data_IF_864972008208
#
_entry.id   IF_864972008208
#
_cell.length_a   1.000
_cell.length_b   1.000
_cell.length_c   1.000
_cell.angle_alpha   90.00
_cell.angle_beta   90.00
_cell.angle_gamma   90.00
#
_symmetry.space_group_name_H-M   'P 1'
#
loop_
_entity.id
_entity.type
_entity.pdbx_description
1 polymer ?
#
# COMPACT_ATOMS: atom_id res chain seq x y z
N UNK A 1 4.87 -32.67 -1.78
CA UNK A 1 3.16 -32.09 -0.83
C UNK A 1 3.81 -30.68 -0.62
N UNK A 2 2.46 -29.75 -0.47
CA UNK A 2 2.86 -28.43 0.62
C UNK A 2 3.17 -28.30 1.59
N UNK A 3 3.67 -27.75 2.42
CA UNK A 3 3.78 -28.18 3.81
C UNK A 3 2.75 -26.63 4.47
N UNK A 4 2.33 -27.18 5.57
CA UNK A 4 1.31 -25.90 6.32
C UNK A 4 2.03 -24.70 6.49
N UNK A 5 3.42 -24.34 6.65
CA UNK A 5 4.24 -23.36 6.33
C UNK A 5 4.12 -22.97 5.29
N UNK A 6 4.18 -23.58 4.43
CA UNK A 6 3.63 -23.06 2.94
C UNK A 6 2.21 -22.39 2.40
N UNK A 7 1.65 -23.32 3.01
CA UNK A 7 0.02 -23.47 2.82
C UNK A 7 -0.13 -21.64 3.96
N UNK A 8 0.56 -21.56 4.71
CA UNK A 8 0.60 -20.08 5.52
C UNK A 8 1.17 -19.27 4.87
N UNK A 9 2.03 -19.14 4.10
CA UNK A 9 2.63 -18.01 3.04
C UNK A 9 1.62 -17.65 2.11
N UNK A 10 1.17 -18.84 1.28
CA UNK A 10 0.48 -18.68 0.58
C UNK A 10 -1.10 -17.63 1.08
N UNK A 11 -1.63 -18.07 1.77
CA UNK A 11 -2.62 -17.25 2.67
C UNK A 11 -2.09 -15.58 3.09
N UNK A 12 -0.93 -15.83 3.67
CA UNK A 12 -0.85 -14.49 3.67
C UNK A 12 -0.62 -13.75 2.23
N UNK A 13 -0.09 -14.08 1.38
CA UNK A 13 0.51 -13.25 -0.03
C UNK A 13 -1.15 -13.42 -0.90
N UNK A 14 -1.91 -14.39 -0.98
CA UNK A 14 -3.43 -14.28 -1.51
C UNK A 14 -4.10 -12.71 -0.76
N UNK A 15 -4.29 -13.10 0.60
CA UNK A 15 -4.60 -11.94 1.96
C UNK A 15 -4.03 -10.37 1.24
N UNK A 16 -2.46 -10.17 0.83
CA UNK A 16 -2.18 -8.85 0.10
C UNK A 16 -2.57 -8.69 -0.81
N UNK A 17 -2.67 -9.58 -2.07
CA UNK A 17 -3.12 -9.44 -2.85
C UNK A 17 -4.50 -9.01 -3.89
N UNK A 18 -5.56 -9.48 -2.32
CA UNK A 18 -6.61 -9.29 -2.71
C UNK A 18 -7.09 -7.89 -2.23
N UNK A 19 -6.29 -7.33 -1.10
CA UNK A 19 -6.59 -6.13 -0.42
C UNK A 19 -5.87 -4.86 -1.50
N UNK A 20 -5.00 -5.21 -2.33
CA UNK A 20 -4.03 -4.83 -3.48
C UNK A 20 -5.12 -4.35 -4.96
N UNK A 21 -5.67 -5.63 -5.05
CA UNK A 21 -6.85 -5.62 -6.12
C UNK A 21 -8.52 -5.04 -5.59
N UNK A 22 -8.38 -4.56 -4.62
CA UNK A 22 -9.35 -4.16 -3.86
C UNK A 22 -9.15 -2.29 -4.17
N UNK A 23 -7.85 -1.99 -3.66
CA UNK A 23 -7.06 -0.39 -3.17
C UNK A 23 -7.73 -0.17 -5.05
N UNK A 24 -7.00 -1.38 -6.25
CA UNK A 24 -6.84 -0.60 -7.58
C UNK A 24 -7.58 -0.27 -8.00
N UNK A 25 -8.80 -1.51 -7.87
CA UNK A 25 -10.53 -1.04 -8.05
C UNK A 25 -11.26 -0.16 -8.00
N UNK A 26 -10.93 0.72 -6.63
CA UNK A 26 -11.21 1.81 -6.08
C UNK A 26 -10.82 2.74 -6.61
N UNK A 27 -9.98 2.99 -6.90
CA UNK A 27 -9.08 3.94 -7.42
C UNK A 27 -9.41 4.03 -9.08
N UNK A 28 -10.16 3.06 -9.70
CA UNK A 28 -10.19 3.59 -10.64
C UNK A 28 -11.75 3.51 -11.28
N UNK A 29 -12.49 3.13 -10.27
CA UNK A 29 -13.77 3.95 -10.61
C UNK A 29 -14.11 4.73 -10.34
N UNK A 30 -12.93 6.23 -9.63
CA UNK A 30 -12.81 7.33 -9.33
C UNK A 30 -12.61 8.19 -10.11
N UNK A 31 -13.62 8.82 -10.83
CA UNK A 31 -13.46 10.02 -12.22
C UNK A 31 -12.40 10.63 -12.01
N UNK A 32 -12.30 11.09 -10.27
CA UNK A 32 -10.90 12.41 -10.29
C UNK A 32 -10.63 11.64 -8.82
N UNK A 33 -9.50 11.20 -9.06
CA UNK A 33 -8.50 10.24 -7.78
C UNK A 33 -8.13 11.19 -6.95
N UNK A 34 -8.61 11.68 -5.57
CA UNK A 34 -8.14 12.39 -4.97
C UNK A 34 -7.42 12.29 -4.19
N UNK A 35 -5.98 12.89 -4.61
CA UNK A 35 -4.46 12.80 -4.45
C UNK A 35 -4.20 12.27 -3.08
N UNK A 36 -4.99 12.88 -1.63
CA UNK A 36 -5.07 12.25 -0.34
C UNK A 36 -5.95 10.59 -0.21
N UNK A 37 -6.38 10.84 -1.15
CA UNK A 37 -6.89 9.14 -0.63
C UNK A 37 -6.13 8.06 -1.74
N UNK A 38 -5.83 8.30 -2.75
CA UNK A 38 -4.56 7.77 -3.71
C UNK A 38 -3.10 7.28 -2.46
N UNK A 39 -2.90 8.71 -2.48
CA UNK A 39 -1.82 8.95 -1.03
C UNK A 39 -1.85 7.84 0.22
N UNK A 40 -3.09 7.79 1.03
CA UNK A 40 -3.40 6.86 2.03
C UNK A 40 -3.65 5.62 1.80
N UNK A 41 -4.54 5.29 0.32
CA UNK A 41 -4.29 3.89 0.11
C UNK A 41 -2.99 3.25 0.18
N UNK A 42 -2.22 3.95 -0.29
CA UNK A 42 -0.93 3.41 -1.11
C UNK A 42 -0.10 3.28 0.40
N UNK A 43 -0.33 4.12 1.16
CA UNK A 43 0.04 3.98 2.93
C UNK A 43 -0.33 2.61 3.36
N UNK A 44 -1.91 2.15 3.50
CA UNK A 44 -2.20 0.96 4.00
C UNK A 44 -1.23 -0.09 3.36
N UNK A 45 -1.60 -0.24 1.89
CA UNK A 45 -0.53 -1.13 1.05
C UNK A 45 0.90 -1.25 1.59
N UNK A 46 1.42 -0.10 1.84
CA UNK A 46 3.00 -0.37 2.15
C UNK A 46 2.77 -0.90 3.49
N UNK A 47 2.36 -0.62 4.55
CA UNK A 47 2.13 -0.99 5.88
C UNK A 47 1.53 -2.83 6.22
N UNK A 48 0.38 -2.91 5.43
CA UNK A 48 0.58 -4.14 5.22
C UNK A 48 1.06 -4.86 4.65
N UNK A 49 1.87 -4.58 3.88
CA UNK A 49 2.89 -5.52 3.45
C UNK A 49 4.22 -5.94 4.23
N UNK A 50 4.44 -4.71 5.07
CA UNK A 50 5.79 -5.14 6.13
C UNK A 50 5.08 -5.85 7.26
N UNK A 51 4.01 -5.59 7.43
CA UNK A 51 3.40 -6.39 8.52
C UNK A 51 3.35 -7.89 7.46
N UNK A 52 2.96 -8.32 6.78
CA UNK A 52 3.19 -9.54 6.06
C UNK A 52 4.47 -10.01 6.11
N UNK A 53 5.38 -9.14 5.66
CA UNK A 53 6.36 -9.83 5.23
C UNK A 53 7.42 -10.41 6.84
N UNK A 54 6.92 -9.20 7.81
CA UNK A 54 7.29 -9.71 9.18
C UNK A 54 7.00 -11.06 9.72
N UNK A 55 5.99 -11.64 9.27
CA UNK A 55 4.72 -12.32 9.68
C UNK A 55 5.35 -13.85 8.84
N UNK A 56 6.05 -13.29 7.87
CA UNK A 56 6.61 -14.87 7.21
C UNK A 56 7.46 -15.42 7.83
N UNK A 57 7.38 -17.01 7.95
CA UNK A 57 8.14 -17.93 8.28
C UNK A 57 9.86 -18.04 7.85
N UNK A 58 10.28 -18.00 8.91
CA UNK A 58 12.10 -17.85 8.76
C UNK A 58 12.90 -18.66 7.39
N UNK A 59 12.14 -19.76 7.27
CA UNK A 59 12.12 -21.10 5.71
C UNK A 59 10.96 -20.26 4.95
N UNK A 60 10.70 -19.30 5.01
CA UNK A 60 10.38 -18.71 4.03
C UNK A 60 11.26 -18.79 2.33
N UNK A 61 10.53 -18.73 1.26
CA UNK A 61 11.11 -19.15 -0.13
C UNK A 61 11.81 -17.66 -0.21
N UNK A 62 13.27 -17.55 -0.65
CA UNK A 62 13.58 -16.34 -1.05
C UNK A 62 13.44 -15.60 -1.62
N UNK A 63 12.54 -16.20 -3.14
CA UNK A 63 12.06 -15.36 -4.21
C UNK A 63 10.45 -14.39 -4.11
N UNK A 64 9.52 -15.61 -2.59
CA UNK A 64 8.35 -14.39 -2.16
C UNK A 64 9.26 -13.62 -1.44
N UNK A 65 9.97 -13.19 -0.64
CA UNK A 65 10.84 -12.42 0.42
C UNK A 65 11.12 -11.25 -0.61
N UNK A 66 11.95 -11.53 -1.47
CA UNK A 66 12.33 -10.61 -2.60
C UNK A 66 10.80 -10.28 -3.14
N UNK A 67 10.51 -10.62 -3.90
CA UNK A 67 8.97 -10.37 -4.42
C UNK A 67 8.49 -9.41 -3.76
N UNK A 68 8.08 -9.70 -2.36
CA UNK A 68 7.74 -8.61 -1.79
C UNK A 68 7.82 -7.32 -0.91
N UNK A 69 9.33 -7.47 -0.82
CA UNK A 69 10.59 -6.57 -0.70
C UNK A 69 10.76 -5.50 -1.92
N UNK A 70 10.60 -6.11 -3.47
CA UNK A 70 10.13 -5.09 -4.29
C UNK A 70 8.87 -4.41 -4.65
N UNK A 71 8.03 -5.32 -4.30
CA UNK A 71 6.27 -4.81 -3.94
C UNK A 71 6.75 -3.31 -2.83
N UNK A 72 7.25 -3.43 -1.64
CA UNK A 72 7.10 -2.66 -0.65
C UNK A 72 8.05 -1.41 -1.42
N UNK A 73 9.40 -1.32 -1.63
CA UNK A 73 10.22 -0.47 -2.28
C UNK A 73 9.64 -0.19 -3.90
N UNK A 74 8.57 -0.41 -4.61
CA UNK A 74 8.00 0.20 -5.67
C UNK A 74 6.73 0.84 -4.76
N UNK A 75 6.15 0.41 -4.45
CA UNK A 75 4.76 1.44 -3.41
C UNK A 75 5.55 2.83 -2.91
N UNK A 76 6.85 2.36 -2.31
CA UNK A 76 7.64 3.79 -2.14
C UNK A 76 8.29 4.83 -2.67
N UNK A 77 8.20 4.49 -3.81
CA UNK A 77 8.94 4.97 -4.97
C UNK A 77 7.60 5.41 -5.26
N UNK A 78 6.32 5.43 -5.76
CA UNK A 78 5.16 6.73 -5.66
C UNK A 78 5.51 7.42 -5.05
N UNK A 79 5.52 6.79 -3.51
CA UNK A 79 5.50 8.41 -2.88
C UNK A 79 6.34 9.23 -3.23
N UNK A 80 7.82 8.59 -3.33
CA UNK A 80 8.97 10.15 -3.61
C UNK A 80 8.62 10.87 -4.52
N UNK A 81 7.58 10.05 -5.58
CA UNK A 81 7.03 11.07 -6.53
C UNK A 81 6.02 12.34 -6.40
N UNK A 82 5.13 11.41 -5.63
CA UNK A 82 4.12 12.69 -5.26
C UNK A 82 4.45 13.88 -4.07
N UNK A 83 5.71 13.10 -3.36
CA UNK A 83 6.11 14.18 -2.35
C UNK A 83 7.23 15.17 -2.85
N UNK A 84 7.97 15.08 -4.21
CA UNK A 84 8.41 15.87 -5.17
C UNK A 84 7.73 16.91 -5.86
N UNK A 85 6.29 16.78 -5.79
CA UNK A 85 5.14 17.37 -6.65
C UNK A 85 5.29 18.72 -5.64
N UNK A 86 5.00 20.08 -5.88
CA UNK A 86 4.98 20.95 -5.20
C UNK A 86 3.38 20.95 -5.18
N UNK A 87 2.35 20.52 -5.42
CA UNK A 87 0.86 20.84 -5.43
C UNK A 87 0.19 19.73 -4.10
N UNK A 88 1.03 18.72 -3.77
CA UNK A 88 0.32 17.78 -2.39
C UNK A 88 0.62 18.33 -1.64
N UNK A 89 1.51 19.12 -0.81
CA UNK A 89 1.56 20.60 0.31
C UNK A 89 0.25 21.22 0.18
N UNK A 90 -0.03 21.84 -0.98
CA UNK A 90 -0.92 22.72 -1.34
C UNK A 90 -2.18 22.21 -1.25
N UNK A 91 -2.52 21.07 -1.52
CA UNK A 91 -3.44 20.52 -1.78
C UNK A 91 -3.96 20.01 -0.30
N UNK A 92 -3.11 19.00 0.46
CA UNK A 92 -3.16 18.93 1.95
C UNK A 92 -3.36 20.05 2.55
N UNK A 93 -2.72 21.36 2.36
CA UNK A 93 -2.81 22.67 3.60
C UNK A 93 -4.56 23.33 2.84
N UNK A 94 -5.29 23.36 2.14
CA UNK A 94 -6.60 23.55 1.68
C UNK A 94 -7.29 22.59 2.71
N UNK A 95 -7.39 21.50 2.42
CA UNK A 95 -8.44 20.87 3.50
C UNK A 95 -8.20 21.02 4.73
N UNK A 96 -7.32 21.23 5.72
CA UNK A 96 -7.25 21.71 6.73
C UNK A 96 -7.28 23.15 6.86
N UNK A 97 -7.35 23.83 6.01
CA UNK A 97 -7.76 25.22 6.22
C UNK A 97 -9.14 25.22 6.15
N UNK A 98 -10.38 24.49 5.45
CA UNK A 98 -11.85 23.96 5.24
C UNK A 98 -12.30 23.93 6.00
N UNK A 99 -10.87 22.54 6.97
CA UNK A 99 -11.68 21.98 8.22
C UNK A 99 -12.31 23.18 9.03
N UNK A 100 -11.23 23.95 9.54
CA UNK A 100 -11.07 24.65 10.56
C UNK A 100 -11.62 26.39 10.22
N UNK A 101 -12.68 26.52 9.53
CA UNK A 101 -13.23 27.77 8.75
C UNK A 101 -14.54 27.33 9.24
N UNK A 102 -15.23 25.91 10.08
CA UNK A 102 -16.48 25.43 10.42
C UNK A 102 -16.36 25.44 12.20
N UNK A 103 -16.38 26.02 12.64
CA UNK A 103 -16.20 26.63 14.00
C UNK A 103 -16.58 27.41 14.72
#
# INVERSE_FOLDING_TARGET
ELTVQDWSAISLVSDWLYNFCSATSQMSTTSRPMLSSTHSIFRGLQKTLKEKLTALPKDAPTELVEGLTKAHRKLSDYYYKYNQSPFYIWAARKCFSLAASHN
#
